data_IF_087242597374
#
_entry.id   IF_087242597374
#
_cell.length_a   1.000
_cell.length_b   1.000
_cell.length_c   1.000
_cell.angle_alpha   90.00
_cell.angle_beta   90.00
_cell.angle_gamma   90.00
#
_symmetry.space_group_name_H-M   'P 1'
#
loop_
_entity.id
_entity.type
_entity.pdbx_description
1 polymer ?
#
# COMPACT_ATOMS: atom_id res chain seq x y z
N UNK A 1 -29.68 -3.83 -64.00
CA UNK A 1 -29.05 -3.02 -62.81
C UNK A 1 -28.92 -3.48 -61.68
N UNK A 2 -27.24 -3.69 -61.42
CA UNK A 2 -26.94 -4.53 -60.19
C UNK A 2 -26.42 -3.61 -59.20
N UNK A 3 -27.30 -2.84 -57.66
CA UNK A 3 -26.62 -2.75 -57.07
C UNK A 3 -25.74 -3.26 -56.33
N UNK A 4 -24.60 -2.75 -56.21
CA UNK A 4 -23.21 -3.15 -55.55
C UNK A 4 -23.24 -2.49 -54.24
N UNK A 5 -24.04 -2.78 -53.39
CA UNK A 5 -23.87 -2.64 -51.56
C UNK A 5 -22.77 -2.55 -51.14
N UNK A 6 -21.87 -1.51 -51.16
CA UNK A 6 -20.49 -1.75 -50.44
C UNK A 6 -21.14 -1.50 -48.78
N UNK A 7 -20.74 -2.40 -48.34
CA UNK A 7 -20.65 -2.37 -46.56
C UNK A 7 -19.75 -1.78 -46.12
N UNK A 8 -20.39 -0.89 -45.74
CA UNK A 8 -19.18 -0.05 -44.43
C UNK A 8 -18.79 -1.04 -43.13
N UNK A 9 -17.79 -1.31 -43.43
CA UNK A 9 -16.98 -1.75 -42.22
C UNK A 9 -16.68 -0.59 -41.34
N UNK A 10 -18.08 -0.97 -40.42
CA UNK A 10 -18.09 -0.31 -38.81
C UNK A 10 -16.42 -1.04 -38.38
N UNK A 11 -15.56 -0.05 -38.34
CA UNK A 11 -14.09 -0.14 -37.53
C UNK A 11 -14.11 0.20 -36.11
N UNK A 12 -15.17 -0.88 -34.94
CA UNK A 12 -15.42 -0.27 -33.62
C UNK A 12 -14.05 -0.09 -33.21
N UNK A 13 -13.98 1.33 -33.40
CA UNK A 13 -12.80 1.62 -32.03
C UNK A 13 -12.36 0.65 -31.04
N UNK A 14 -11.24 0.18 -31.17
CA UNK A 14 -10.59 -0.48 -29.46
C UNK A 14 -10.80 1.03 -28.72
N UNK A 15 -11.93 0.60 -27.93
CA UNK A 15 -11.81 1.68 -26.35
C UNK A 15 -10.56 0.96 -26.08
N UNK A 16 -9.32 2.03 -25.66
CA UNK A 16 -8.15 1.89 -24.79
C UNK A 16 -8.62 1.63 -23.15
N UNK A 17 -10.01 0.38 -22.92
CA UNK A 17 -9.47 0.21 -21.94
C UNK A 17 -9.03 -0.19 -20.74
N UNK A 18 -8.57 0.46 -20.43
CA UNK A 18 -7.31 0.47 -19.31
C UNK A 18 -7.14 -0.71 -17.82
N UNK A 19 -6.53 -1.70 -17.62
CA UNK A 19 -5.96 -2.44 -17.16
C UNK A 19 -6.23 -2.30 -15.72
N UNK A 20 -7.30 -3.27 -14.63
CA UNK A 20 -7.31 -2.77 -13.51
C UNK A 20 -6.03 -3.06 -12.50
N UNK A 21 -6.07 -1.79 -11.49
CA UNK A 21 -4.79 -1.90 -10.47
C UNK A 21 -5.72 -3.48 -9.73
N UNK A 22 -4.42 -4.83 -9.61
CA UNK A 22 -4.94 -5.46 -8.60
C UNK A 22 -4.77 -5.36 -6.72
N UNK A 23 -5.35 -5.20 -6.53
CA UNK A 23 -5.16 -5.23 -4.91
C UNK A 23 -5.54 -6.20 -3.63
N UNK A 24 -4.60 -6.77 -3.21
CA UNK A 24 -4.22 -7.71 -2.25
C UNK A 24 -4.54 -7.43 -1.15
N UNK A 25 -5.76 -8.39 -0.51
CA UNK A 25 -6.21 -8.25 1.18
C UNK A 25 -5.99 -9.74 1.55
N UNK A 26 -4.84 -9.47 2.97
CA UNK A 26 -4.55 -10.41 3.64
C UNK A 26 -5.62 -10.38 4.81
N UNK A 27 -6.50 -9.62 5.45
CA UNK A 27 -7.51 -9.45 6.14
C UNK A 27 -8.83 -8.76 6.10
N UNK A 28 -9.29 -9.43 6.69
CA UNK A 28 -11.25 -8.90 6.20
C UNK A 28 -11.46 -7.49 6.78
N UNK A 29 -10.75 -6.41 8.01
CA UNK A 29 -10.83 -5.35 8.33
C UNK A 29 -9.38 -4.56 7.73
N UNK A 30 -8.50 -5.14 6.91
CA UNK A 30 -7.30 -4.77 6.32
C UNK A 30 -7.44 -4.07 4.49
N UNK A 31 -8.66 -3.80 4.54
CA UNK A 31 -9.43 -3.17 3.14
C UNK A 31 -8.61 -2.31 2.51
N UNK A 32 -9.32 -1.59 1.35
CA UNK A 32 -8.31 -0.56 0.22
C UNK A 32 -8.47 0.80 0.81
N UNK A 33 -9.68 0.92 1.56
CA UNK A 33 -9.86 2.06 1.85
C UNK A 33 -9.80 3.06 1.32
N UNK A 34 -9.35 4.21 1.87
CA UNK A 34 -9.06 5.15 1.09
C UNK A 34 -8.54 5.06 -0.33
N UNK A 35 -7.19 4.15 -0.52
CA UNK A 35 -6.73 3.73 -1.91
C UNK A 35 -7.72 3.64 -2.50
N UNK A 36 -8.79 2.57 -2.58
CA UNK A 36 -9.73 2.46 -3.57
C UNK A 36 -10.41 3.73 -3.94
N UNK A 37 -11.39 4.41 -2.69
CA UNK A 37 -11.88 5.43 -3.29
C UNK A 37 -10.74 6.41 -4.14
N UNK A 38 -10.21 6.59 -3.48
CA UNK A 38 -8.78 7.37 -5.08
C UNK A 38 -9.36 6.86 -6.03
N UNK A 39 -8.86 5.19 -6.38
CA UNK A 39 -8.75 4.53 -7.75
C UNK A 39 -10.18 5.03 -8.54
N UNK A 40 -11.46 5.27 -7.66
CA UNK A 40 -12.65 5.29 -8.02
C UNK A 40 -12.82 6.49 -8.11
N UNK A 41 -12.68 7.65 -7.69
CA UNK A 41 -12.30 9.67 -8.15
C UNK A 41 -11.95 9.82 -9.27
N UNK A 42 -10.62 8.50 -9.52
CA UNK A 42 -9.85 8.66 -11.05
C UNK A 42 -10.31 7.50 -12.42
N UNK A 43 -11.42 7.10 -11.70
CA UNK A 43 -11.78 6.15 -13.10
C UNK A 43 -11.06 4.88 -13.25
N UNK A 44 -10.14 4.65 -12.32
CA UNK A 44 -8.89 4.08 -12.21
C UNK A 44 -9.60 2.46 -12.34
N UNK A 45 -9.92 1.74 -13.09
CA UNK A 45 -10.56 -0.25 -12.65
C UNK A 45 -9.57 -0.36 -11.42
N UNK A 46 -10.26 -1.30 -10.88
CA UNK A 46 -9.79 -1.84 -9.69
C UNK A 46 -10.41 -3.22 -9.57
N UNK A 47 -9.81 -4.32 -9.02
CA UNK A 47 -9.62 -6.13 -8.52
C UNK A 47 -9.44 -5.62 -7.52
N UNK A 48 -10.57 -6.51 -6.04
CA UNK A 48 -9.86 -6.83 -5.36
C UNK A 48 -9.30 -8.44 -5.39
N UNK A 49 -8.34 -9.13 -4.57
CA UNK A 49 -7.90 -10.23 -4.68
C UNK A 49 -7.65 -10.64 -3.71
N UNK A 50 -8.80 -10.92 -2.78
CA UNK A 50 -8.70 -11.84 -1.11
C UNK A 50 -8.49 -13.00 -0.52
N UNK A 51 -6.99 -12.88 -0.66
CA UNK A 51 -6.07 -13.96 -0.09
C UNK A 51 -6.52 -14.42 1.45
N UNK A 52 -7.17 -13.36 1.81
CA UNK A 52 -7.77 -13.86 3.48
C UNK A 52 -9.07 -15.23 2.85
N UNK A 53 -9.49 -14.80 1.99
CA UNK A 53 -10.75 -15.82 2.08
C UNK A 53 -10.15 -16.57 0.85
N UNK A 54 -8.91 -17.08 0.45
CA UNK A 54 -8.87 -18.52 -0.53
C UNK A 54 -8.71 -18.35 -1.61
N UNK A 55 -8.80 -16.67 -2.26
CA UNK A 55 -7.83 -16.61 -3.84
C UNK A 55 -6.79 -16.92 -3.70
N UNK A 56 -6.33 -16.92 -4.70
CA UNK A 56 -4.83 -17.25 -5.08
C UNK A 56 -4.61 -16.11 -5.87
N UNK A 57 -3.08 -16.04 -5.43
CA UNK A 57 -2.04 -14.88 -6.18
C UNK A 57 -1.83 -15.52 -7.69
N UNK A 58 -1.94 -14.41 -8.41
CA UNK A 58 -2.54 -14.88 -9.93
C UNK A 58 -0.54 -15.27 -10.63
N UNK A 59 -0.84 -15.94 -11.58
CA UNK A 59 0.41 -16.43 -11.90
C UNK A 59 0.89 -15.73 -13.40
N UNK A 60 0.63 -14.83 -13.73
CA UNK A 60 0.75 -13.83 -14.45
C UNK A 60 0.51 -12.43 -14.70
N UNK A 61 1.19 -11.28 -15.04
CA UNK A 61 0.74 -9.78 -14.65
C UNK A 61 -0.14 -9.24 -15.82
N UNK A 62 -0.22 -10.16 -17.36
CA UNK A 62 -0.77 -9.68 -18.30
C UNK A 62 -2.35 -8.22 -18.37
N UNK A 63 -2.70 -8.97 -17.16
CA UNK A 63 -3.90 -8.12 -16.94
C UNK A 63 -4.35 -7.45 -16.02
N UNK A 64 -2.99 -6.88 -15.64
CA UNK A 64 -2.25 -5.54 -14.26
C UNK A 64 -2.28 -4.32 -15.08
N UNK A 65 -3.00 -3.32 -14.53
CA UNK A 65 -1.90 -2.24 -14.88
C UNK A 65 -0.76 -1.60 -13.58
N UNK A 66 -1.00 -2.51 -12.16
CA UNK A 66 -0.52 -2.36 -11.53
C UNK A 66 -0.46 -2.76 -10.46
N UNK A 67 0.25 -3.12 -8.87
CA UNK A 67 -0.23 -4.19 -7.66
C UNK A 67 -0.08 -3.52 -6.12
N UNK A 68 -1.20 -2.87 -5.67
CA UNK A 68 -1.32 -2.45 -4.47
C UNK A 68 -1.59 -3.92 -3.40
N UNK A 69 -0.29 -4.10 -2.38
CA UNK A 69 -0.20 -5.08 -1.21
C UNK A 69 -0.95 -3.82 -0.17
N UNK A 70 -2.39 -4.59 0.56
CA UNK A 70 -2.55 -4.33 1.69
C UNK A 70 -2.04 -4.83 3.27
N UNK A 71 -2.37 -3.99 4.45
CA UNK A 71 -1.96 -4.38 5.66
C UNK A 71 -1.85 -6.25 5.48
N UNK A 72 -1.88 -6.44 6.76
CA UNK A 72 -1.74 -7.93 7.44
C UNK A 72 -1.52 -8.41 8.87
N UNK A 73 -2.12 -8.81 9.79
CA UNK A 73 -1.82 -9.15 10.99
C UNK A 73 -0.40 -10.35 11.32
N UNK A 74 -0.38 -11.12 9.94
CA UNK A 74 1.00 -12.64 9.50
C UNK A 74 1.81 -11.78 9.49
N UNK A 75 3.06 -12.09 10.14
CA UNK A 75 4.31 -11.75 9.57
C UNK A 75 4.99 -12.25 7.79
N UNK A 76 5.53 -11.61 7.16
CA UNK A 76 6.04 -12.24 6.43
C UNK A 76 6.89 -13.19 6.24
N UNK A 77 7.60 -13.63 7.26
CA UNK A 77 8.59 -14.92 7.56
C UNK A 77 7.64 -16.26 8.00
N UNK A 78 6.41 -15.99 8.14
CA UNK A 78 5.36 -17.06 8.34
C UNK A 78 5.57 -17.99 6.83
N UNK A 79 4.89 -19.47 7.24
CA UNK A 79 5.05 -20.49 5.91
C UNK A 79 3.78 -20.46 5.41
N UNK A 80 3.03 -19.32 4.89
CA UNK A 80 2.22 -19.47 3.88
C UNK A 80 2.17 -18.93 2.83
N UNK A 81 1.82 -20.17 1.82
CA UNK A 81 2.10 -20.39 0.67
C UNK A 81 1.79 -19.01 -0.50
N UNK A 82 1.03 -18.44 -0.14
CA UNK A 82 0.34 -16.93 -0.44
C UNK A 82 1.68 -16.07 -0.15
N UNK A 83 2.67 -16.05 0.66
CA UNK A 83 3.44 -15.16 0.51
C UNK A 83 4.80 -15.49 -0.35
N UNK A 84 5.42 -16.69 -0.21
CA UNK A 84 6.22 -16.66 -1.38
C UNK A 84 5.61 -16.64 -2.77
N UNK A 85 4.18 -16.64 -3.37
CA UNK A 85 3.50 -16.60 -4.07
C UNK A 85 3.70 -15.18 -4.42
N UNK A 86 3.31 -14.28 -3.66
CA UNK A 86 2.88 -12.75 -3.55
C UNK A 86 4.65 -12.05 -3.80
N UNK A 87 5.82 -12.73 -3.13
CA UNK A 87 6.88 -12.34 -3.63
C UNK A 87 7.87 -12.56 -4.72
N UNK A 88 6.95 -13.77 -5.57
CA UNK A 88 7.63 -13.94 -7.10
C UNK A 88 6.95 -12.96 -8.05
N UNK A 89 5.49 -13.02 -7.76
CA UNK A 89 4.10 -11.76 -8.62
C UNK A 89 5.08 -10.50 -8.17
N UNK A 90 5.66 -10.37 -6.88
CA UNK A 90 6.54 -8.49 -7.10
C UNK A 90 7.83 -8.67 -7.89
N UNK A 91 8.48 -9.63 -7.81
CA UNK A 91 9.65 -9.94 -8.47
C UNK A 91 9.23 -9.47 -9.90
N UNK A 92 8.37 -10.34 -10.12
CA UNK A 92 8.28 -10.09 -11.74
C UNK A 92 7.77 -8.98 -12.24
N UNK A 93 6.57 -8.02 -11.32
CA UNK A 93 6.19 -6.73 -11.53
C UNK A 93 7.41 -5.82 -11.09
N UNK A 94 8.46 -5.76 -10.60
CA UNK A 94 9.75 -4.92 -10.72
C UNK A 94 10.29 -5.66 -11.99
N UNK A 95 10.56 -6.50 -12.32
CA UNK A 95 11.57 -7.11 -13.83
C UNK A 95 11.00 -6.13 -14.88
N UNK A 96 9.30 -5.66 -15.10
CA UNK A 96 8.33 -5.75 -16.37
C UNK A 96 8.10 -3.86 -16.02
N UNK A 97 9.18 -3.20 -14.62
CA UNK A 97 8.36 -1.74 -14.21
C UNK A 97 7.22 -1.78 -13.99
N UNK A 98 6.07 -2.77 -13.68
CA UNK A 98 5.01 -2.81 -13.53
C UNK A 98 4.22 -1.91 -12.00
N UNK A 99 4.36 -0.84 -11.72
CA UNK A 99 4.09 -0.27 -10.46
C UNK A 99 3.75 -0.97 -9.49
N UNK A 100 4.03 -1.01 -8.13
CA UNK A 100 3.90 -2.02 -6.83
C UNK A 100 3.78 -0.86 -5.50
N UNK A 101 2.70 -1.00 -5.09
CA UNK A 101 2.54 -0.77 -4.00
C UNK A 101 2.16 -1.25 -2.29
N UNK A 102 2.86 -0.66 -1.47
CA UNK A 102 2.66 -1.77 -0.31
C UNK A 102 2.62 -0.99 0.79
N UNK A 103 1.57 -1.28 1.84
CA UNK A 103 1.28 -0.58 2.97
C UNK A 103 1.39 -1.63 4.33
N UNK A 104 2.07 -1.41 5.04
CA UNK A 104 2.51 -2.24 6.42
C UNK A 104 3.11 -3.91 5.86
N UNK A 105 2.15 -4.81 6.11
CA UNK A 105 2.65 -6.37 5.36
C UNK A 105 2.92 -6.50 4.16
N UNK A 106 2.29 -5.06 2.92
CA UNK A 106 2.61 -5.18 1.61
C UNK A 106 4.20 -4.18 1.80
N UNK A 107 4.22 -3.69 2.31
CA UNK A 107 5.66 -2.98 1.86
C UNK A 107 6.87 -3.93 2.60
N UNK A 108 6.60 -4.88 3.35
CA UNK A 108 7.37 -5.80 4.19
C UNK A 108 7.50 -6.69 2.73
N UNK A 109 6.76 -7.38 2.42
CA UNK A 109 6.38 -8.19 0.89
C UNK A 109 7.27 -7.44 -0.36
N UNK A 110 6.96 -6.40 -0.38
CA UNK A 110 8.10 -5.74 -1.86
C UNK A 110 9.94 -5.45 -1.21
N UNK A 111 9.75 -5.08 0.18
CA UNK A 111 11.34 -5.04 0.63
C UNK A 111 12.12 -6.52 0.50
N UNK A 112 11.03 -7.95 0.75
CA UNK A 112 11.34 -9.38 0.92
C UNK A 112 12.16 -9.52 -0.40
N UNK A 113 10.70 -9.04 -1.82
CA UNK A 113 11.04 -9.41 -2.85
C UNK A 113 12.23 -8.88 -3.67
N UNK A 114 12.86 -7.94 -3.37
CA UNK A 114 13.76 -6.83 -3.67
C UNK A 114 15.06 -7.00 -2.96
N UNK A 115 15.10 -8.31 -2.32
CA UNK A 115 16.23 -8.69 -1.66
C UNK A 115 16.56 -8.35 0.01
N UNK A 116 15.40 -7.33 0.55
CA UNK A 116 15.84 -7.26 1.95
C UNK A 116 14.97 -8.13 2.80
N UNK A 117 15.02 -8.11 4.28
CA UNK A 117 14.73 -8.56 5.60
C UNK A 117 13.59 -8.29 5.77
N UNK A 118 12.85 -8.61 6.89
CA UNK A 118 11.96 -8.30 7.43
C UNK A 118 11.92 -8.88 8.96
N UNK A 119 12.10 -8.13 9.90
CA UNK A 119 12.92 -7.58 11.61
C UNK A 119 12.02 -7.39 12.35
N UNK A 120 11.93 -8.20 14.10
CA UNK A 120 11.18 -7.12 14.93
C UNK A 120 11.90 -6.08 14.89
N UNK A 121 10.85 -5.22 14.91
CA UNK A 121 11.16 -3.47 15.32
C UNK A 121 11.35 -3.20 16.96
N UNK A 122 12.22 -2.59 16.98
CA UNK A 122 12.29 -2.16 18.27
C UNK A 122 11.84 -2.56 19.68
N UNK A 123 10.41 -1.18 19.07
CA UNK A 123 9.53 -1.13 19.85
C UNK A 123 8.14 -1.30 18.77
N UNK A 124 6.86 -1.61 19.23
CA UNK A 124 6.02 -1.65 18.29
C UNK A 124 5.25 -0.36 18.00
N UNK A 125 4.58 -0.35 16.89
CA UNK A 125 4.04 1.14 16.52
C UNK A 125 2.29 1.22 16.88
N UNK A 126 1.44 1.71 17.49
CA UNK A 126 0.27 1.93 17.19
C UNK A 126 -0.49 3.12 17.27
N UNK A 127 -1.11 3.45 16.30
CA UNK A 127 -1.39 4.99 16.67
C UNK A 127 -1.42 5.94 15.57
N UNK A 128 -1.49 6.97 15.86
CA UNK A 128 -1.14 8.38 15.12
C UNK A 128 0.20 8.20 15.27
N UNK A 129 1.43 8.33 14.80
CA UNK A 129 3.05 8.90 14.71
C UNK A 129 3.53 9.75 13.55
N UNK A 130 4.32 10.64 14.13
CA UNK A 130 4.98 12.03 12.71
C UNK A 130 6.05 11.09 12.40
N UNK A 131 6.16 11.15 10.89
CA UNK A 131 7.06 10.40 10.45
C UNK A 131 8.03 11.52 9.10
N UNK A 132 9.18 11.93 9.37
CA UNK A 132 10.06 12.49 8.97
C UNK A 132 10.64 12.45 7.46
N UNK A 133 10.72 13.52 6.82
CA UNK A 133 11.05 13.02 5.60
C UNK A 133 12.34 13.36 5.35
N UNK A 134 13.39 12.11 4.95
CA UNK A 134 14.64 12.24 4.49
C UNK A 134 14.68 13.22 3.36
N UNK A 135 15.64 14.40 3.34
CA UNK A 135 15.70 15.12 1.54
C UNK A 135 16.42 14.44 1.06
N UNK A 136 16.60 14.61 -0.42
CA UNK A 136 16.46 13.48 -1.71
C UNK A 136 15.90 14.02 -2.65
N UNK A 137 16.36 13.79 -3.91
CA UNK A 137 15.68 14.24 -5.49
C UNK A 137 14.41 13.09 -5.63
N UNK A 138 14.51 11.85 -5.01
CA UNK A 138 13.52 10.83 -4.79
C UNK A 138 12.79 11.05 -3.99
N UNK A 139 12.99 11.84 -2.76
CA UNK A 139 11.68 12.00 -1.93
C UNK A 139 11.06 13.27 -2.65
N UNK A 140 11.92 14.08 -2.69
CA UNK A 140 10.67 15.14 -3.52
C UNK A 140 9.62 15.20 -4.44
N UNK A 141 10.29 14.17 -5.11
CA UNK A 141 9.32 13.37 -6.45
C UNK A 141 8.07 12.88 -5.85
N UNK A 142 8.59 11.92 -5.00
CA UNK A 142 7.45 11.39 -4.02
C UNK A 142 6.25 12.10 -3.22
N UNK A 143 6.81 12.82 -2.46
CA UNK A 143 6.56 13.54 -0.97
C UNK A 143 6.55 15.16 -1.30
N UNK A 144 7.17 15.70 -2.66
CA UNK A 144 6.79 17.28 -2.62
C UNK A 144 7.92 17.71 -1.26
N UNK A 145 7.17 18.99 -1.47
CA UNK A 145 8.25 19.94 -0.25
C UNK A 145 7.69 19.50 1.33
N UNK A 146 7.45 18.50 2.26
CA UNK A 146 6.49 18.02 3.10
C UNK A 146 7.72 18.05 4.21
N UNK A 147 7.97 18.15 5.03
CA UNK A 147 8.69 18.24 6.36
C UNK A 147 8.53 17.02 7.58
N UNK A 148 7.50 16.99 8.08
CA UNK A 148 6.78 15.90 8.83
C UNK A 148 5.76 15.68 8.84
N UNK A 149 4.68 14.36 8.75
CA UNK A 149 3.63 14.50 8.94
C UNK A 149 3.05 13.28 9.60
N UNK A 150 1.50 13.30 10.08
CA UNK A 150 1.15 12.43 11.16
C UNK A 150 1.34 11.10 10.02
N UNK A 151 0.88 9.54 10.15
CA UNK A 151 0.68 8.91 10.25
C UNK A 151 0.27 7.61 10.53
N UNK A 152 -0.70 6.59 10.60
CA UNK A 152 -1.60 5.66 11.36
C UNK A 152 -0.65 4.54 11.17
N UNK A 153 -0.41 3.55 12.34
CA UNK A 153 0.84 2.95 12.54
C UNK A 153 -0.15 1.52 13.44
N UNK A 154 0.75 0.55 12.93
CA UNK A 154 -0.08 -0.89 13.39
C UNK A 154 1.10 -1.95 13.21
N UNK A 155 2.31 -1.98 13.98
CA UNK A 155 3.38 -3.12 13.60
C UNK A 155 4.13 -3.34 14.51
N UNK A 156 4.48 -4.69 14.66
CA UNK A 156 5.78 -4.29 15.56
C UNK A 156 6.88 -5.00 14.79
N UNK A 157 6.47 -5.27 12.96
CA UNK A 157 7.79 -5.81 12.39
C UNK A 157 7.90 -4.71 11.63
N UNK A 158 9.24 -4.77 11.04
CA UNK A 158 9.92 -3.62 10.06
C UNK A 158 10.27 -4.15 9.22
N UNK A 159 10.79 -3.40 7.75
CA UNK A 159 11.74 -4.20 6.86
C UNK A 159 12.91 -3.50 6.77
N UNK A 160 13.81 -4.08 5.82
CA UNK A 160 15.27 -3.19 6.12
C UNK A 160 15.22 -2.65 4.24
N UNK A 161 16.09 -1.34 4.30
CA UNK A 161 15.91 -0.76 3.15
C UNK A 161 16.99 -1.86 2.03
N UNK A 162 15.97 -2.30 1.00
CA UNK A 162 16.80 -3.13 -0.10
C UNK A 162 18.02 -2.40 -0.52
N UNK A 163 18.79 -3.15 -1.14
CA UNK A 163 20.26 -2.82 -1.83
C UNK A 163 19.56 -1.94 -3.05
N UNK A 164 20.06 -0.23 -3.55
CA UNK A 164 19.49 0.22 -4.43
C UNK A 164 18.36 1.14 -4.26
N UNK A 165 17.67 0.83 -3.00
CA UNK A 165 15.94 1.36 -3.18
C UNK A 165 16.70 2.49 -2.16
N UNK A 166 16.01 4.16 -2.25
CA UNK A 166 15.90 5.40 -1.04
C UNK A 166 15.02 5.61 -0.89
N UNK A 167 15.60 4.90 0.84
CA UNK A 167 14.70 5.38 1.97
C UNK A 167 14.13 6.77 1.82
N UNK A 168 12.87 7.27 2.44
CA UNK A 168 12.48 8.33 1.99
C UNK A 168 11.74 8.88 3.44
N UNK A 169 10.91 7.93 4.19
CA UNK A 169 10.59 8.47 5.75
C UNK A 169 11.26 7.73 6.46
N UNK A 170 11.50 8.11 8.11
CA UNK A 170 11.72 7.62 9.17
C UNK A 170 10.92 8.53 10.56
N UNK A 171 11.17 7.53 11.42
CA UNK A 171 10.87 8.35 12.44
C UNK A 171 11.95 8.05 13.70
N UNK A 172 11.23 8.01 15.17
CA UNK A 172 12.10 8.48 16.29
C UNK A 172 11.99 6.29 16.23
N UNK A 173 10.60 5.59 16.52
CA UNK A 173 10.32 4.29 16.96
C UNK A 173 10.75 3.52 15.56
N UNK A 174 10.67 3.56 14.41
CA UNK A 174 10.99 3.08 13.09
C UNK A 174 12.06 3.78 12.04
N UNK A 175 13.31 3.21 12.45
CA UNK A 175 13.77 3.56 11.20
C UNK A 175 13.90 3.56 9.96
N UNK A 176 13.04 2.50 9.46
CA UNK A 176 12.49 2.01 8.19
C UNK A 176 11.30 2.62 7.62
N UNK A 177 10.83 3.62 7.81
CA UNK A 177 9.34 4.02 7.92
C UNK A 177 8.89 3.37 6.16
N UNK A 178 9.55 4.36 5.07
CA UNK A 178 9.42 4.13 4.01
C UNK A 178 10.26 4.06 2.73
N UNK A 179 10.37 3.57 1.56
CA UNK A 179 11.11 3.68 0.80
C UNK A 179 10.39 2.72 -0.96
N UNK A 180 11.27 4.26 -1.72
CA UNK A 180 11.11 3.71 -2.83
C UNK A 180 12.37 3.05 -3.75
N UNK A 181 11.83 2.73 -4.86
CA UNK A 181 12.77 2.17 -6.08
C UNK A 181 11.79 2.28 -7.00
N UNK A 182 12.58 2.55 -8.10
CA UNK A 182 11.93 3.36 -9.89
C UNK A 182 10.14 3.67 -9.52
N UNK A 183 9.32 3.25 -9.46
CA UNK A 183 7.77 3.42 -10.17
C UNK A 183 7.19 2.40 -8.61
N UNK A 184 7.77 1.88 -7.66
CA UNK A 184 7.13 1.03 -6.58
C UNK A 184 7.62 1.79 -5.27
N UNK A 185 6.86 1.80 -4.22
CA UNK A 185 6.93 2.36 -2.73
C UNK A 185 6.54 1.38 -1.89
N UNK A 186 6.86 1.16 -0.92
CA UNK A 186 6.77 0.58 0.31
C UNK A 186 6.59 1.43 1.60
N UNK A 187 6.03 1.17 2.76
CA UNK A 187 5.15 1.81 3.58
C UNK A 187 5.17 1.03 4.53
N UNK A 188 5.56 1.56 6.03
CA UNK A 188 5.44 -0.02 7.47
C UNK A 188 4.43 0.74 7.78
N UNK A 189 3.87 2.36 7.59
CA UNK A 189 2.56 2.80 8.38
C UNK A 189 1.27 2.70 7.29
N UNK A 190 -0.11 2.74 7.53
CA UNK A 190 -1.57 3.03 6.74
C UNK A 190 -1.91 4.78 6.16
N UNK A 191 -1.99 4.70 5.18
CA UNK A 191 -2.48 6.05 4.66
C UNK A 191 -3.82 6.05 4.00
N UNK A 192 -3.98 4.53 3.67
CA UNK A 192 -5.79 4.16 2.90
C UNK A 192 -6.53 3.93 4.36
N UNK A 193 -5.90 4.54 5.66
CA UNK A 193 -7.28 4.42 6.59
C UNK A 193 -8.06 5.52 6.61
N UNK A 194 -9.38 4.52 6.96
CA UNK A 194 -10.80 5.59 6.72
C UNK A 194 -11.16 5.84 8.19
N UNK A 195 -12.08 6.45 8.82
CA UNK A 195 -12.80 6.53 10.44
C UNK A 195 -12.87 5.26 10.93
N UNK A 196 -14.28 4.37 9.35
CA UNK A 196 -14.49 3.36 9.80
C UNK A 196 -13.27 1.97 10.19
N UNK A 197 -12.10 1.98 9.08
CA UNK A 197 -11.29 1.34 9.52
C UNK A 197 -10.79 1.71 11.16
N UNK A 198 -10.17 2.69 11.33
CA UNK A 198 -9.77 2.97 12.76
C UNK A 198 -10.77 2.30 13.54
N UNK A 199 -12.17 2.65 13.63
CA UNK A 199 -13.15 2.18 14.62
C UNK A 199 -13.09 0.54 14.65
N UNK A 200 -12.86 -0.04 13.79
CA UNK A 200 -12.93 -1.09 13.54
C UNK A 200 -11.62 -1.74 14.31
N UNK A 201 -10.53 -1.37 14.11
CA UNK A 201 -9.11 -1.87 14.78
C UNK A 201 -9.27 -1.43 16.53
N UNK A 202 -9.79 -0.35 16.41
CA UNK A 202 -9.55 -0.04 17.95
C UNK A 202 -10.65 -1.32 19.08
N UNK A 203 -11.53 -1.61 18.30
CA UNK A 203 -12.91 -2.64 18.37
C UNK A 203 -12.12 -3.75 18.49
N UNK A 204 -11.54 -4.38 17.34
CA UNK A 204 -10.91 -5.89 17.18
C UNK A 204 -9.81 -6.23 17.66
N UNK A 205 -8.65 -4.85 17.72
CA UNK A 205 -7.43 -5.57 18.18
C UNK A 205 -7.20 -4.58 19.28
N UNK A 206 -7.76 -4.53 20.11
CA UNK A 206 -7.90 -4.00 21.40
C UNK A 206 -7.31 -4.48 22.50
N UNK A 207 -6.94 -6.10 22.09
CA UNK A 207 -6.22 -6.86 23.23
C UNK A 207 -5.04 -6.75 22.80
N UNK A 208 -4.50 -6.03 21.33
CA UNK A 208 -2.64 -6.39 21.21
C UNK A 208 -2.09 -5.16 22.15
N UNK A 209 -3.38 -4.05 22.10
CA UNK A 209 -2.98 -2.58 23.22
C UNK A 209 -3.01 -2.91 24.54
N UNK A 210 -3.67 -3.87 25.00
CA UNK A 210 -3.87 -4.33 26.47
C UNK A 210 -2.61 -5.61 26.85
N UNK A 211 -1.66 -5.90 25.63
CA UNK A 211 -0.42 -6.49 26.06
C UNK A 211 0.51 -5.79 26.84
N UNK A 212 0.44 -4.21 26.50
CA UNK A 212 1.75 -3.70 27.12
C UNK A 212 1.03 -2.29 28.28
N UNK A 213 0.66 -2.32 29.89
CA UNK A 213 0.50 -2.53 30.70
C UNK A 213 1.25 -1.60 31.14
N UNK A 214 2.16 -1.07 30.35
CA UNK A 214 3.41 0.26 31.01
C UNK A 214 2.85 1.61 30.03
N UNK A 215 1.89 0.92 28.70
CA UNK A 215 1.87 1.99 27.54
C UNK A 215 2.86 2.73 26.79
N UNK A 216 3.81 2.00 26.17
CA UNK A 216 5.06 2.86 25.37
C UNK A 216 4.51 3.95 24.69
N UNK A 217 5.40 5.03 25.06
CA UNK A 217 4.34 6.21 24.01
C UNK A 217 4.65 5.58 22.63
N UNK A 218 4.94 4.95 21.89
CA UNK A 218 5.27 4.48 20.88
C UNK A 218 3.61 3.59 20.69
N UNK A 219 2.58 3.92 21.77
CA UNK A 219 1.05 2.73 21.93
C UNK A 219 0.28 3.78 21.93
N UNK A 220 -0.89 4.43 21.53
CA UNK A 220 -1.78 4.89 21.95
C UNK A 220 -3.19 3.81 21.96
N UNK A 221 -3.63 4.66 22.73
CA UNK A 221 -4.88 3.85 23.63
C UNK A 221 -6.20 4.42 22.21
N UNK A 222 -6.76 2.86 22.53
CA UNK A 222 -8.36 3.26 21.66
C UNK A 222 -8.88 4.60 21.59
N UNK A 223 -9.09 4.89 22.86
CA UNK A 223 -9.24 6.31 22.78
C UNK A 223 -8.72 7.68 22.05
N UNK A 224 -7.28 7.53 22.56
CA UNK A 224 -6.49 8.72 21.70
C UNK A 224 -6.39 8.06 20.04
N UNK A 225 -6.57 6.92 19.45
CA UNK A 225 -6.54 7.34 18.41
C UNK A 225 -7.71 7.63 17.41
N UNK A 226 -9.05 7.58 18.24
CA UNK A 226 -10.04 8.15 17.86
C UNK A 226 -10.35 9.86 18.24
N UNK A 227 -9.64 10.44 18.76
CA UNK A 227 -9.73 11.64 18.95
C UNK A 227 -9.44 12.73 17.88
N UNK A 228 -10.01 13.22 17.72
CA UNK A 228 -10.01 14.51 16.10
C UNK A 228 -10.35 13.41 15.19
N UNK A 229 -10.05 12.22 14.97
CA UNK A 229 -10.12 11.42 14.53
C UNK A 229 -10.55 11.95 12.79
N UNK A 230 -11.93 12.51 12.59
CA UNK A 230 -12.16 13.29 10.91
C UNK A 230 -10.70 14.02 10.43
N UNK A 231 -10.43 14.86 11.02
CA UNK A 231 -9.56 16.03 11.00
C UNK A 231 -8.11 15.42 10.80
N UNK A 232 -7.92 14.36 11.90
CA UNK A 232 -6.59 13.32 11.19
C UNK A 232 -6.65 12.87 9.94
N UNK A 233 -7.81 11.92 9.61
CA UNK A 233 -7.86 10.92 8.49
C UNK A 233 -7.54 12.58 7.75
N UNK A 234 -8.82 13.55 7.20
CA UNK A 234 -8.37 14.34 6.17
C UNK A 234 -6.50 15.02 6.15
N UNK A 235 -6.51 15.14 6.88
CA UNK A 235 -4.77 15.38 7.01
C UNK A 235 -3.99 14.96 6.31
N UNK A 236 -3.85 13.29 6.84
CA UNK A 236 -2.92 12.50 6.18
C UNK A 236 -3.50 11.89 4.96
N UNK A 237 -5.31 12.28 4.14
CA UNK A 237 -5.18 12.38 3.07
C UNK A 237 -4.58 13.44 1.97
N UNK A 238 -3.92 14.15 2.41
CA UNK A 238 -3.35 15.41 1.55
C UNK A 238 -2.03 14.66 1.00
N UNK A 239 -1.05 13.92 1.97
CA UNK A 239 -0.05 13.34 1.39
C UNK A 239 -0.54 11.59 0.80
N UNK A 240 -1.38 10.84 1.11
CA UNK A 240 -1.73 9.90 0.45
C UNK A 240 -2.18 10.41 -0.97
N UNK A 241 -3.23 11.05 -1.39
CA UNK A 241 -3.22 12.15 -2.73
C UNK A 241 -1.95 12.44 -3.25
N UNK A 242 -0.86 12.81 -2.66
CA UNK A 242 0.24 13.37 -3.15
C UNK A 242 1.12 11.67 -3.59
N UNK A 243 1.23 10.65 -2.71
CA UNK A 243 1.63 9.65 -2.93
C UNK A 243 1.06 8.76 -4.50
N UNK A 244 0.12 8.65 -4.18
CA UNK A 244 -0.45 7.83 -5.14
C UNK A 244 -1.05 8.21 -6.30
N UNK A 245 -1.01 10.06 -6.61
CA UNK A 245 -0.56 10.71 -7.77
C UNK A 245 0.81 10.45 -8.41
N UNK A 246 1.94 10.47 -7.30
CA UNK A 246 2.98 9.84 -7.78
C UNK A 246 2.44 8.58 -8.98
N UNK A 247 2.67 7.37 -7.69
CA UNK A 247 2.41 6.12 -7.96
C UNK A 247 1.79 5.97 -9.06
N UNK A 248 0.22 6.25 -9.60
CA UNK A 248 -0.66 6.22 -10.30
C UNK A 248 0.14 6.44 -12.15
N UNK A 249 1.14 7.71 -12.05
CA UNK A 249 1.82 7.67 -12.97
C UNK A 249 2.50 6.71 -13.89
N UNK A 250 2.81 5.74 -13.25
CA UNK A 250 3.52 4.38 -13.65
C UNK A 250 2.64 3.47 -13.78
N UNK A 251 1.43 3.38 -14.14
CA UNK A 251 0.34 2.54 -14.24
C UNK A 251 0.30 2.10 -15.75
N UNK A 252 0.48 1.06 -16.06
CA UNK A 252 0.74 0.78 -17.67
C UNK A 252 -1.02 1.12 -18.28
N UNK A 253 -1.18 1.81 -19.12
CA UNK A 253 -2.42 1.68 -20.41
C UNK A 253 -2.28 0.95 -21.49
N UNK A 254 -2.90 -0.04 -22.14
CA UNK A 254 -2.67 -0.03 -23.57
C UNK A 254 -2.73 0.57 -24.43
#
# INVERSE_FOLDING_TARGET
>A
MIDTGIGKNNVIANENVMKPVWIFRHGATEGAGYFAEYLDQHQIPWRLIALDQGQEVPLDLESAAGLAFMGGAMSVNDDLAWISRSVELIQRAVVQNLPVIGHCLGGQLLSRALGGLVVRNPQPEIGWHPVRVIPGASTAAWLGDHGEFDVFEWHNETFTIPLGATQILVNSNCTNQAFVWGPHIAMQFHIEMTPDMVHSWCQDWRHEVGQYPDLPQSIQTPQQMQENLEQRIDTMRVIARRIYDRWRRGLVVD
#
